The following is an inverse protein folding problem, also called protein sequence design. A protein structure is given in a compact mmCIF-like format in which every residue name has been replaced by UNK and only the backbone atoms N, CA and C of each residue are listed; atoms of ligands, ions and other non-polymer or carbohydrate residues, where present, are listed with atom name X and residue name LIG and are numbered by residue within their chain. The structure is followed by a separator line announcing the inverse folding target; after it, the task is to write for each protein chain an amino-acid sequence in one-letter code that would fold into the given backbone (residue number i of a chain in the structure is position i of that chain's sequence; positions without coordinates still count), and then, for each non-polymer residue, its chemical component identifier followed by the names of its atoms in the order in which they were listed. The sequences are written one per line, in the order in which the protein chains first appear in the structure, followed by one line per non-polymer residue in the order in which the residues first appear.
data_IF_515914525774
#
_entry.id   IF_515914525774
#
_cell.length_a   1.000
_cell.length_b   1.000
_cell.length_c   1.000
_cell.angle_alpha   90.00
_cell.angle_beta   90.00
_cell.angle_gamma   90.00
#
_symmetry.space_group_name_H-M   'P 1'
#
loop_
_entity.id
_entity.type
_entity.pdbx_description
1 polymer ?
#
# COMPACT_ATOMS: atom_id res chain seq x y z
N UNK A 1 -14.99 5.00 -6.00
CA UNK A 1 -14.15 5.04 -4.78
C UNK A 1 -12.78 4.92 -5.39
N UNK A 2 -12.16 5.57 -5.29
CA UNK A 2 -10.71 6.35 -5.48
C UNK A 2 -9.66 5.76 -5.33
N UNK A 3 -9.68 4.31 -4.94
CA UNK A 3 -8.51 3.21 -4.15
C UNK A 3 -7.26 4.12 -5.00
N UNK A 4 -6.00 4.37 -4.21
CA UNK A 4 -4.81 4.43 -4.73
C UNK A 4 -3.91 2.69 -4.72
N UNK A 5 -2.79 2.80 -5.32
CA UNK A 5 -2.01 1.79 -5.80
C UNK A 5 -0.36 2.23 -6.07
N UNK A 6 0.16 1.96 -5.16
CA UNK A 6 1.65 2.06 -5.19
C UNK A 6 2.57 1.00 -4.87
N UNK A 7 3.48 1.17 -5.38
CA UNK A 7 4.43 0.06 -5.91
C UNK A 7 6.37 0.38 -4.71
N UNK A 8 6.20 -0.63 -3.91
CA UNK A 8 7.54 -1.01 -3.05
C UNK A 8 8.67 -1.23 -3.84
N UNK A 9 9.88 -0.93 -3.47
CA UNK A 9 10.76 -1.22 -4.38
C UNK A 9 11.61 -2.64 -4.01
N UNK A 10 12.26 -3.84 -4.18
CA UNK A 10 12.50 -4.76 -3.94
C UNK A 10 13.62 -4.54 -2.74
N UNK A 11 14.59 -3.72 -3.20
CA UNK A 11 15.30 -4.00 -2.18
C UNK A 11 14.70 -3.26 -0.97
N UNK A 12 13.83 -2.67 -0.73
CA UNK A 12 13.05 -1.48 0.45
C UNK A 12 12.47 -2.45 0.94
N UNK A 13 11.78 -3.85 0.21
CA UNK A 13 10.48 -4.67 1.41
C UNK A 13 10.99 -4.80 2.31
N UNK A 14 12.27 -5.65 3.03
CA UNK A 14 12.39 -6.16 4.33
C UNK A 14 12.24 -4.84 5.00
N UNK A 15 12.94 -3.43 5.01
CA UNK A 15 12.54 -2.42 5.76
C UNK A 15 11.46 -1.64 5.75
N UNK A 16 10.47 -2.20 4.97
CA UNK A 16 9.26 -1.23 4.75
C UNK A 16 8.34 -3.02 5.45
N UNK A 17 8.14 -3.79 5.91
CA UNK A 17 8.05 -5.22 6.49
C UNK A 17 8.31 -4.66 8.06
N UNK A 18 9.46 -3.81 8.29
CA UNK A 18 9.67 -3.50 9.86
C UNK A 18 8.92 -2.25 10.44
N UNK A 19 8.47 -1.44 8.96
CA UNK A 19 7.91 -0.64 9.87
C UNK A 19 6.74 -0.96 10.16
N UNK A 20 6.23 -0.25 11.16
CA UNK A 20 4.58 -0.60 11.78
C UNK A 20 3.68 -0.57 11.51
N UNK A 21 2.36 -1.34 12.01
CA UNK A 21 0.97 -1.19 11.38
C UNK A 21 1.27 -1.68 10.29
N UNK A 22 2.08 -2.96 10.07
CA UNK A 22 1.74 -4.06 8.97
C UNK A 22 0.67 -4.23 8.65
N UNK A 23 0.01 -5.15 7.74
CA UNK A 23 -1.42 -6.16 7.81
C UNK A 23 -1.01 -7.14 8.44
N UNK A 24 -2.12 -7.32 9.87
CA UNK A 24 -2.25 -8.28 10.94
C UNK A 24 -1.59 -7.70 12.39
N UNK A 25 -0.83 -6.28 12.06
CA UNK A 25 -0.34 -6.28 13.47
C UNK A 25 -0.95 -5.13 14.21
N UNK A 26 -1.35 -5.01 15.37
CA UNK A 26 -2.02 -4.17 16.05
C UNK A 26 -1.70 -2.97 15.55
N UNK A 27 -2.41 -2.68 15.55
CA UNK A 27 -2.51 -0.50 15.53
C UNK A 27 -1.62 0.22 16.67
N UNK A 28 -0.44 0.60 16.23
CA UNK A 28 0.82 1.38 17.49
C UNK A 28 0.66 2.32 17.96
N UNK A 29 -0.63 2.97 17.11
CA UNK A 29 -0.78 4.50 18.01
C UNK A 29 0.22 5.41 16.77
N UNK A 30 1.00 4.87 16.15
CA UNK A 30 1.95 5.80 15.31
C UNK A 30 1.67 5.75 13.95
N UNK A 31 1.10 7.19 13.38
CA UNK A 31 0.94 7.73 11.76
C UNK A 31 2.08 7.12 10.95
N UNK A 32 1.75 6.36 9.98
CA UNK A 32 3.07 5.53 9.15
C UNK A 32 2.81 6.60 7.78
N UNK A 33 3.44 6.92 6.85
CA UNK A 33 3.26 7.69 5.90
C UNK A 33 3.93 7.09 4.17
N UNK A 34 3.07 6.84 3.15
CA UNK A 34 3.85 6.47 1.81
C UNK A 34 4.00 7.81 1.35
N UNK A 35 4.81 8.30 0.71
CA UNK A 35 5.59 9.43 0.50
C UNK A 35 5.48 9.31 -1.17
N UNK A 36 4.80 10.12 -1.85
CA UNK A 36 4.73 10.15 -3.22
C UNK A 36 5.35 11.61 -3.81
N UNK A 37 5.81 11.91 -5.08
CA UNK A 37 6.68 13.00 -5.84
C UNK A 37 5.27 13.23 -6.25
N UNK A 38 5.46 14.51 -6.68
CA UNK A 38 4.32 15.12 -7.98
C UNK A 38 2.84 15.45 -7.39
N UNK A 39 2.24 15.30 -8.67
CA UNK A 39 0.74 15.73 -8.09
C UNK A 39 -0.38 15.22 -7.00
N UNK A 40 -0.91 15.72 -6.32
CA UNK A 40 -1.93 15.73 -4.92
C UNK A 40 -2.70 14.51 -5.87
N UNK A 41 -2.89 13.53 -5.12
CA UNK A 41 -3.98 12.16 -5.99
C UNK A 41 -5.26 12.67 -4.81
N UNK A 42 -5.71 12.45 -5.59
CA UNK A 42 -7.59 12.80 -5.33
C UNK A 42 -8.02 11.24 -4.67
N UNK A 43 -7.92 11.64 -3.36
CA UNK A 43 -8.35 10.32 -2.64
C UNK A 43 -8.68 10.65 -1.23
N UNK A 44 -9.94 10.47 -1.23
CA UNK A 44 -10.28 10.46 0.63
C UNK A 44 -10.32 9.87 2.07
N UNK A 45 -10.43 10.43 3.17
CA UNK A 45 -10.04 9.63 4.36
C UNK A 45 -11.27 8.14 4.28
N UNK A 46 -10.39 7.55 4.36
CA UNK A 46 -11.27 5.76 4.25
C UNK A 46 -11.08 5.06 3.19
N UNK A 47 -10.78 5.65 2.07
CA UNK A 47 -10.20 5.07 0.46
C UNK A 47 -9.00 3.96 1.10
N UNK A 48 -8.57 3.08 0.05
CA UNK A 48 -7.51 2.25 0.37
C UNK A 48 -6.74 2.37 -0.60
N UNK A 49 -5.43 2.74 0.28
CA UNK A 49 -3.85 2.58 -0.26
C UNK A 49 -3.44 1.12 -0.20
N UNK A 50 -3.77 0.13 -1.40
CA UNK A 50 -3.11 -1.02 -2.19
C UNK A 50 -1.45 -0.81 -1.74
N UNK A 51 -0.83 -1.64 -1.34
CA UNK A 51 0.66 -2.09 -1.57
C UNK A 51 1.36 -3.52 -2.36
N UNK A 52 1.79 -2.78 -3.50
CA UNK A 52 2.56 -3.45 -4.29
C UNK A 52 4.05 -3.78 -3.98
N UNK A 53 4.69 -5.22 -4.31
CA UNK A 53 5.80 -5.58 -3.81
C UNK A 53 6.06 -7.19 -4.71
N UNK A 54 7.49 -7.07 -5.38
CA UNK A 54 8.03 -8.21 -6.01
C UNK A 54 6.66 -8.56 -6.61
N UNK A 55 5.98 -7.98 -7.67
CA UNK A 55 4.88 -8.41 -8.67
C UNK A 55 3.83 -8.68 -7.96
N UNK A 56 3.19 -8.58 -6.81
CA UNK A 56 1.95 -9.09 -6.22
C UNK A 56 1.52 -7.90 -5.22
N UNK A 57 0.01 -7.93 -5.03
CA UNK A 57 -0.36 -7.46 -4.36
C UNK A 57 0.04 -7.78 -2.87
N UNK A 58 0.27 -6.89 -1.66
CA UNK A 58 0.64 -7.26 -0.64
C UNK A 58 -0.43 -7.02 0.36
N UNK A 59 -1.58 -6.07 0.31
CA UNK A 59 -2.63 -5.72 1.00
C UNK A 59 -3.13 -4.27 0.70
N UNK A 60 -3.79 -3.93 1.86
CA UNK A 60 -4.33 -2.35 1.57
C UNK A 60 -4.15 -1.60 3.11
N UNK A 61 -3.78 -0.19 3.49
CA UNK A 61 -4.64 0.30 4.11
C UNK A 61 -5.56 1.33 4.38
N UNK A 62 -6.75 1.33 5.12
CA UNK A 62 -7.58 2.98 4.89
C UNK A 62 -6.18 3.76 5.19
N UNK A 63 -6.85 5.28 3.89
CA UNK A 63 -6.37 6.25 4.72
C UNK A 63 -7.23 7.25 5.54
N UNK A 64 -6.40 8.19 6.44
CA UNK A 64 -6.55 8.86 7.18
C UNK A 64 -6.96 10.09 6.14
N UNK A 65 -5.22 10.76 5.86
CA UNK A 65 -5.12 12.05 4.90
C UNK A 65 -4.50 12.22 3.97
N UNK A 66 -4.11 13.24 3.10
CA UNK A 66 -3.32 13.55 1.81
C UNK A 66 -2.63 14.65 2.48
N UNK A 67 -1.30 15.22 3.13
CA UNK A 67 -0.33 16.06 3.44
C UNK A 67 0.39 16.17 2.52
N UNK A 68 0.90 17.89 2.67
CA UNK A 68 1.93 18.25 1.78
C UNK A 68 3.09 18.23 2.73
N UNK A 69 4.43 17.65 2.89
CA UNK A 69 5.48 17.53 2.98
C UNK A 69 6.84 18.02 2.06
N UNK A 70 6.80 19.15 2.68
CA UNK A 70 8.39 19.89 1.53
C UNK A 70 7.74 19.82 -0.36
N UNK A 71 8.26 19.18 -0.92
CA UNK A 71 7.72 18.75 -2.23
C UNK A 71 7.30 17.91 -2.49
N UNK A 72 7.42 17.15 -1.59
CA UNK A 72 6.40 15.37 -1.54
C UNK A 72 4.91 15.32 -0.77
N UNK A 73 4.39 14.67 -0.97
CA UNK A 73 2.80 14.65 -0.51
C UNK A 73 3.17 13.01 0.22
N UNK A 74 2.26 12.96 1.60
CA UNK A 74 2.55 11.95 2.30
C UNK A 74 0.93 11.35 2.53
N UNK A 75 1.10 10.19 1.54
CA UNK A 75 -0.42 9.74 2.06
C UNK A 75 0.07 8.90 3.36
N UNK A 76 -0.96 9.36 4.41
CA UNK A 76 -1.15 9.08 5.75
C UNK A 76 -1.77 8.43 6.21
N UNK A 77 -1.70 7.20 6.93
CA UNK A 77 -2.74 5.99 7.42
C UNK A 77 -2.19 5.41 8.79
N UNK A 78 -3.50 4.94 9.27
CA UNK A 78 -3.65 4.75 10.75
C UNK A 78 -3.48 3.16 11.34
N UNK A 79 -2.77 2.34 11.47
CA UNK A 79 -3.50 0.83 11.21
C UNK A 79 -3.92 0.27 10.33
N UNK A 80 -5.25 -1.22 10.85
CA UNK A 80 -6.25 -1.35 10.06
C UNK A 80 -5.61 -1.91 8.47
N UNK A 81 -4.64 -2.58 8.45
CA UNK A 81 -4.10 -2.71 7.35
C UNK A 81 -5.01 -4.47 7.23
N UNK A 82 -4.90 -4.63 5.75
CA UNK A 82 -5.86 -5.96 5.69
C UNK A 82 -4.72 -6.61 4.72
N UNK A 83 -4.26 -8.18 5.13
CA UNK A 83 -3.78 -8.47 3.82
C UNK A 83 -4.56 -9.18 3.09
N UNK A 84 -4.38 -8.94 1.44
CA UNK A 84 -5.19 -9.46 0.26
C UNK A 84 -4.10 -9.46 -0.63
N UNK A 85 -4.76 -10.12 -2.13
CA UNK A 85 -3.94 -10.14 -3.33
C UNK A 85 -4.64 -10.35 -4.31
N UNK A 86 -4.11 -10.28 -5.66
CA UNK A 86 -5.45 -10.81 -6.67
C UNK A 86 -4.45 -11.69 -7.51
N UNK A 87 -5.18 -12.63 -7.94
CA UNK A 87 -3.99 -13.79 -9.15
C UNK A 87 -3.20 -13.03 -10.42
N UNK A 88 -3.29 -11.80 -10.52
CA UNK A 88 -2.42 -10.43 -11.76
C UNK A 88 -1.20 -10.32 -10.70
N UNK A 89 -0.62 -10.49 -12.01
CA UNK A 89 1.05 -9.81 -11.62
C UNK A 89 0.07 -8.18 -12.03
N UNK A 90 1.19 -7.67 -11.16
CA UNK A 90 1.52 -6.31 -10.91
C UNK A 90 2.61 -5.76 -11.60
N UNK A 91 3.08 -5.22 -12.71
CA UNK A 91 4.45 -4.39 -12.65
C UNK A 91 4.70 -3.55 -11.80
N UNK A 92 5.28 -3.60 -11.42
CA UNK A 92 6.25 -2.33 -10.59
C UNK A 92 6.38 -0.93 -11.56
N UNK A 93 5.73 0.04 -10.51
CA UNK A 93 6.29 1.14 -11.20
C UNK A 93 6.35 2.65 -10.27
N UNK A 94 6.85 3.95 -11.04
CA UNK A 94 6.95 4.63 -9.90
C UNK A 94 5.83 5.77 -9.60
N UNK A 95 5.52 6.00 -8.35
CA UNK A 95 4.03 6.96 -8.05
C UNK A 95 3.34 6.27 -7.89
N UNK A 96 2.22 6.93 -8.20
CA UNK A 96 0.47 5.99 -7.74
C UNK A 96 -0.17 6.10 -9.40
N UNK A 97 -1.09 4.77 -9.14
CA UNK A 97 -2.43 4.67 -10.13
C UNK A 97 -3.46 4.53 -9.14
N UNK A 98 -4.67 4.39 -9.95
CA UNK A 98 -5.91 4.39 -9.23
C UNK A 98 -5.94 3.20 -9.10
N UNK A 99 -6.18 1.90 -8.30
CA UNK A 99 -6.83 0.33 -8.62
C UNK A 99 -7.89 0.27 -9.80
N UNK A 100 -7.25 -0.44 -10.48
CA UNK A 100 -7.87 -1.32 -11.52
C UNK A 100 -8.56 -2.59 -11.64
N UNK A 101 -8.55 -3.25 -10.82
CA UNK A 101 -9.10 -4.35 -10.74
C UNK A 101 -10.25 -4.47 -9.80
N UNK A 102 -11.44 -5.35 -10.17
CA UNK A 102 -12.38 -5.59 -8.82
C UNK A 102 -12.50 -5.62 -7.51
N UNK A 103 -13.47 -5.21 -6.62
CA UNK A 103 -12.95 -6.04 -5.22
C UNK A 103 -13.32 -6.98 -4.96
N UNK A 104 -14.06 -8.02 -5.90
CA UNK A 104 -14.45 -9.23 -5.85
C UNK A 104 -13.14 -10.79 -6.22
N UNK A 105 -12.35 -9.51 -7.25
CA UNK A 105 -10.66 -10.12 -7.36
C UNK A 105 -10.09 -10.36 -5.96
N UNK A 106 -9.93 -9.81 -4.91
CA UNK A 106 -9.34 -9.96 -3.85
C UNK A 106 -9.50 -11.25 -2.80
N UNK A 107 -8.73 -11.53 -2.87
CA UNK A 107 -9.02 -12.84 -1.35
C UNK A 107 -7.75 -12.58 -0.44
N UNK A 108 -7.56 -12.98 0.41
CA UNK A 108 -7.23 -13.36 2.02
C UNK A 108 -5.19 -13.64 1.53
N UNK A 109 -4.45 -12.83 1.69
CA UNK A 109 -3.04 -13.20 1.64
C UNK A 109 -1.85 -13.46 2.93
N UNK A 110 -2.65 -14.81 3.70
CA UNK A 110 -1.83 -15.11 4.70
C UNK A 110 -0.19 -15.12 4.23
N UNK A 111 0.59 -15.55 3.21
CA UNK A 111 2.06 -15.45 3.05
C UNK A 111 2.20 -14.06 2.65
N UNK A 112 1.05 -13.11 2.70
CA UNK A 112 2.17 -11.66 1.90
C UNK A 112 3.27 -10.76 2.36
N UNK A 113 3.99 -11.76 3.13
CA UNK A 113 5.23 -11.19 3.55
C UNK A 113 6.64 -11.95 2.79
N UNK A 114 6.68 -12.89 2.74
CA UNK A 114 6.88 -13.93 1.85
C UNK A 114 6.99 -14.89 0.73
N UNK A 115 5.95 -15.07 -0.19
CA UNK A 115 5.52 -15.66 -1.37
C UNK A 115 5.93 -14.60 -2.47
N UNK A 116 6.40 -15.16 -3.28
CA UNK A 116 6.85 -14.78 -4.62
C UNK A 116 8.29 -13.88 -4.05
N UNK A 117 8.76 -13.92 -3.32
CA UNK A 117 9.97 -12.83 -3.09
C UNK A 117 10.88 -14.11 -3.64
N UNK A 118 12.55 -13.28 -4.68
CA UNK A 118 13.69 -14.43 -4.84
C UNK A 118 13.28 -14.95 -6.32
N UNK A 119 12.11 -14.48 -6.83
CA UNK A 119 11.86 -14.97 -8.41
C UNK A 119 12.83 -14.34 -9.43
#
# INVERSE_FOLDING_TARGET
MADLVVTVPKNQWLDWIEEGDAAGDPATGIEWAFFIGGKKPNILPGERLYIVAWGRLRGYSPIDRVERQGDKWAICRYGDAVAVTIDQHIKGFQGWRYRWWEYEDEFPFEKWKTEGLYQ
#
